data_IF_245257124612
#
_entry.id   IF_245257124612
#
_cell.length_a   1.000
_cell.length_b   1.000
_cell.length_c   1.000
_cell.angle_alpha   90.00
_cell.angle_beta   90.00
_cell.angle_gamma   90.00
#
_symmetry.space_group_name_H-M   'P 1'
#
loop_
_entity.id
_entity.type
_entity.pdbx_description
1 polymer ?
#
# COMPACT_ATOMS: atom_id res chain seq x y z
N UNK A 1 -61.74 30.56 -51.73
CA UNK A 1 -62.49 29.65 -50.51
C UNK A 1 -61.62 28.55 -50.76
N UNK A 2 -61.35 27.78 -49.61
CA UNK A 2 -60.90 26.51 -49.04
C UNK A 2 -59.95 26.08 -49.80
N UNK A 3 -58.51 25.89 -49.40
CA UNK A 3 -57.90 25.06 -48.79
C UNK A 3 -57.66 23.10 -48.45
N UNK A 4 -56.61 23.43 -48.31
CA UNK A 4 -56.39 22.41 -47.34
C UNK A 4 -55.98 20.60 -48.56
N UNK A 5 -54.97 19.50 -48.71
CA UNK A 5 -53.76 19.15 -47.68
C UNK A 5 -53.07 18.59 -48.12
N UNK A 6 -51.83 18.97 -48.75
CA UNK A 6 -50.59 18.19 -48.66
C UNK A 6 -50.32 17.46 -47.48
N UNK A 7 -50.09 16.26 -47.71
CA UNK A 7 -49.52 15.58 -46.21
C UNK A 7 -48.28 15.02 -46.73
N UNK A 8 -47.18 15.44 -47.20
CA UNK A 8 -45.74 14.89 -47.11
C UNK A 8 -45.26 14.27 -45.57
N UNK A 9 -45.22 13.14 -45.67
CA UNK A 9 -44.64 12.13 -44.59
C UNK A 9 -43.26 12.31 -44.23
N UNK A 10 -42.00 12.82 -43.80
CA UNK A 10 -41.09 12.44 -44.06
C UNK A 10 -40.72 10.78 -43.04
N UNK A 11 -40.09 9.65 -43.54
CA UNK A 11 -39.71 8.76 -42.64
C UNK A 11 -38.38 8.95 -42.10
N UNK A 12 -38.54 9.12 -40.52
CA UNK A 12 -38.12 8.95 -39.44
C UNK A 12 -36.05 8.79 -39.73
N UNK A 13 -35.66 10.15 -39.86
CA UNK A 13 -34.13 10.08 -39.39
C UNK A 13 -33.63 8.98 -38.39
N UNK A 14 -33.23 7.77 -38.53
CA UNK A 14 -32.24 7.02 -37.51
C UNK A 14 -31.32 7.34 -36.92
N UNK A 15 -31.38 8.12 -35.71
CA UNK A 15 -30.41 8.78 -34.85
C UNK A 15 -29.33 7.72 -34.52
N UNK A 16 -28.39 7.96 -35.39
CA UNK A 16 -26.96 6.79 -35.16
C UNK A 16 -26.18 7.40 -33.49
N UNK A 17 -26.97 6.79 -32.76
CA UNK A 17 -26.00 6.42 -31.15
C UNK A 17 -24.95 6.58 -32.19
N UNK A 18 -23.95 7.55 -31.55
CA UNK A 18 -22.54 7.63 -31.91
C UNK A 18 -22.28 6.70 -30.21
N UNK A 19 -21.95 5.70 -30.20
CA UNK A 19 -21.40 4.97 -29.26
C UNK A 19 -20.02 5.65 -28.61
N UNK A 20 -19.70 6.37 -27.82
CA UNK A 20 -18.91 6.86 -27.09
C UNK A 20 -17.78 5.37 -26.61
N UNK A 21 -17.01 4.84 -27.30
CA UNK A 21 -16.49 3.69 -26.97
C UNK A 21 -15.30 4.68 -26.08
N UNK A 22 -15.86 4.54 -24.64
CA UNK A 22 -14.28 4.71 -23.77
C UNK A 22 -13.57 3.63 -24.15
N UNK A 23 -12.65 3.66 -24.32
CA UNK A 23 -10.91 2.92 -24.64
C UNK A 23 -10.43 3.54 -22.90
N UNK A 24 -11.11 1.90 -22.49
CA UNK A 24 -10.82 1.85 -21.10
C UNK A 24 -9.06 0.80 -21.29
N UNK A 25 -8.68 0.94 -22.24
CA UNK A 25 -7.34 0.81 -22.28
C UNK A 25 -5.85 1.04 -21.65
N UNK A 26 -6.31 1.61 -20.44
CA UNK A 26 -5.69 1.75 -19.38
C UNK A 26 -5.20 0.91 -18.48
N UNK A 27 -4.33 -0.08 -18.63
CA UNK A 27 -3.97 -0.98 -18.45
C UNK A 27 -2.33 -0.39 -18.03
N UNK A 28 -2.25 -0.16 -16.44
CA UNK A 28 -1.04 -0.07 -16.71
C UNK A 28 -0.10 -1.23 -16.35
N UNK A 29 0.78 -1.35 -17.26
CA UNK A 29 1.45 -2.92 -16.88
C UNK A 29 2.19 -2.89 -15.79
N UNK A 30 1.57 -3.64 -15.03
CA UNK A 30 2.30 -3.28 -13.43
C UNK A 30 3.37 -3.99 -13.85
N UNK A 31 5.02 -3.32 -13.09
CA UNK A 31 5.92 -3.39 -13.05
C UNK A 31 6.47 -4.93 -12.42
N UNK A 32 7.19 -5.51 -13.00
CA UNK A 32 7.81 -7.24 -12.78
C UNK A 32 8.46 -6.80 -11.30
N UNK A 33 8.57 -7.65 -10.78
CA UNK A 33 9.70 -7.55 -9.74
C UNK A 33 11.21 -7.24 -10.01
N UNK A 34 11.13 -7.86 -11.24
CA UNK A 34 13.03 -7.49 -12.04
C UNK A 34 13.00 -6.08 -12.07
N UNK A 35 11.80 -5.43 -12.80
CA UNK A 35 11.84 -4.01 -13.03
C UNK A 35 12.34 -3.12 -11.86
N UNK A 36 10.70 -3.39 -11.07
CA UNK A 36 11.54 -2.78 -9.38
C UNK A 36 12.48 -2.57 -8.77
N UNK A 37 13.12 -4.49 -8.90
CA UNK A 37 14.43 -4.71 -8.43
C UNK A 37 15.10 -3.64 -9.04
N UNK A 38 15.28 -3.68 -9.98
CA UNK A 38 16.53 -2.97 -11.17
C UNK A 38 16.59 -1.31 -10.85
N UNK A 39 15.12 -1.10 -10.68
CA UNK A 39 14.64 0.68 -10.23
C UNK A 39 15.46 1.07 -8.89
N UNK A 40 15.44 0.06 -8.08
CA UNK A 40 15.36 0.41 -7.08
C UNK A 40 17.32 0.14 -6.44
N UNK A 41 17.78 -0.49 -7.05
CA UNK A 41 19.10 -1.06 -7.30
C UNK A 41 20.18 0.56 -7.80
N UNK A 42 19.74 0.73 -9.39
CA UNK A 42 19.70 2.16 -9.72
C UNK A 42 19.82 3.48 -9.33
N UNK A 43 18.79 3.69 -8.08
CA UNK A 43 18.70 4.97 -7.36
C UNK A 43 19.52 4.78 -6.38
N UNK A 44 19.80 3.55 -5.44
CA UNK A 44 20.74 3.41 -4.31
C UNK A 44 22.22 3.79 -4.74
N UNK A 45 22.42 3.42 -6.45
CA UNK A 45 24.10 3.33 -6.65
C UNK A 45 24.22 5.14 -7.18
N UNK A 46 23.08 5.55 -7.98
CA UNK A 46 23.35 7.57 -8.55
C UNK A 46 23.24 7.65 -7.18
N UNK A 47 22.68 7.58 -5.69
CA UNK A 47 22.71 8.47 -4.88
C UNK A 47 23.73 8.08 -3.82
N UNK A 48 24.04 7.43 -3.77
CA UNK A 48 25.35 7.12 -3.21
C UNK A 48 26.37 7.33 -3.82
N UNK A 49 26.27 7.42 -5.22
CA UNK A 49 27.91 8.81 -5.77
C UNK A 49 27.18 10.13 -5.41
N UNK A 50 25.96 10.62 -6.03
CA UNK A 50 25.83 11.68 -5.54
C UNK A 50 26.23 12.05 -3.77
N UNK A 51 25.85 11.40 -2.92
CA UNK A 51 26.58 12.19 -1.54
C UNK A 51 28.00 11.36 -1.33
N UNK A 52 28.79 11.25 -2.61
CA UNK A 52 30.18 11.09 -2.58
C UNK A 52 30.83 9.74 -1.43
N UNK A 53 29.85 8.51 -1.60
CA UNK A 53 30.18 7.60 -0.40
C UNK A 53 31.18 6.62 -1.20
N UNK A 54 31.53 5.77 -0.49
CA UNK A 54 32.13 4.68 -1.03
C UNK A 54 31.15 3.50 -0.55
N UNK A 55 31.30 2.16 -1.16
CA UNK A 55 30.51 1.21 -0.48
C UNK A 55 30.51 0.63 0.40
N UNK A 56 31.47 0.38 0.88
CA UNK A 56 32.12 0.51 2.70
C UNK A 56 31.37 1.09 3.53
N UNK A 57 31.51 2.54 3.36
CA UNK A 57 30.73 3.89 4.29
C UNK A 57 29.19 3.35 4.15
N UNK A 58 28.70 3.55 3.01
CA UNK A 58 27.26 3.70 3.05
C UNK A 58 26.84 2.50 3.91
N UNK A 59 27.45 1.15 3.52
CA UNK A 59 27.12 -0.30 4.15
C UNK A 59 27.18 -0.14 5.82
N UNK A 60 28.13 0.81 6.41
CA UNK A 60 28.48 0.77 7.42
C UNK A 60 27.84 1.25 8.06
N UNK A 61 27.54 2.80 7.28
CA UNK A 61 26.48 3.64 8.24
C UNK A 61 24.79 3.12 7.99
N UNK A 62 24.42 2.03 6.74
CA UNK A 62 23.03 1.62 7.13
C UNK A 62 23.20 0.50 7.80
N UNK A 63 24.74 -0.42 8.65
CA UNK A 63 24.07 -0.95 9.46
C UNK A 63 23.87 -2.55 8.87
N UNK A 64 24.84 -2.43 7.68
CA UNK A 64 24.65 -4.14 6.81
C UNK A 64 25.92 -3.96 6.31
N UNK A 65 26.17 -5.52 6.25
CA UNK A 65 27.35 -5.93 5.47
C UNK A 65 27.94 -5.64 4.31
N UNK A 66 29.13 -5.26 3.88
CA UNK A 66 29.52 -4.33 2.66
C UNK A 66 29.28 -5.27 1.33
N UNK A 67 28.85 -6.71 1.39
CA UNK A 67 28.97 -7.61 0.82
C UNK A 67 27.02 -7.55 0.46
N UNK A 68 26.64 -7.20 0.96
CA UNK A 68 25.08 -7.02 0.83
C UNK A 68 24.67 -6.03 0.28
N UNK A 69 25.02 -5.19 0.91
CA UNK A 69 25.29 -3.59 -0.05
C UNK A 69 25.36 -3.91 -1.46
N UNK A 70 26.42 -4.28 -1.43
CA UNK A 70 27.29 -4.40 -3.02
C UNK A 70 25.92 -5.12 -3.70
N UNK A 71 25.25 -6.41 -3.28
CA UNK A 71 23.77 -7.13 -3.75
C UNK A 71 23.01 -6.32 -3.83
N UNK A 72 22.58 -5.43 -3.21
CA UNK A 72 21.66 -4.59 -3.44
C UNK A 72 21.74 -3.56 -4.16
N UNK A 73 23.09 -3.11 -4.64
CA UNK A 73 23.50 -1.66 -5.61
C UNK A 73 23.50 -2.77 -7.18
N UNK A 74 23.22 -3.99 -7.06
CA UNK A 74 23.60 -4.77 -8.78
C UNK A 74 22.05 -5.28 -8.88
N UNK A 75 21.48 -5.12 -8.13
CA UNK A 75 19.96 -5.67 -8.03
C UNK A 75 19.81 -6.96 -7.97
N UNK A 76 20.84 -7.68 -7.12
CA UNK A 76 20.67 -9.14 -7.53
C UNK A 76 20.15 -9.69 -5.59
N UNK A 77 19.55 -8.84 -4.95
CA UNK A 77 19.05 -8.70 -3.97
C UNK A 77 18.28 -7.90 -3.61
N UNK A 78 16.66 -8.24 -3.30
CA UNK A 78 15.95 -7.49 -2.92
C UNK A 78 15.62 -6.82 -1.53
N UNK A 79 15.45 -5.04 -1.40
CA UNK A 79 15.00 -5.02 -0.35
C UNK A 79 13.90 -5.56 0.32
N UNK A 80 13.81 -6.36 1.87
CA UNK A 80 12.76 -6.66 2.20
C UNK A 80 12.55 -6.51 3.26
N UNK A 81 13.42 -5.40 4.08
CA UNK A 81 12.91 -5.55 5.86
C UNK A 81 13.21 -3.44 6.00
N UNK A 82 12.34 -3.18 6.82
CA UNK A 82 11.98 -2.01 7.19
C UNK A 82 13.22 -1.13 7.60
N UNK A 83 14.42 -2.39 8.45
CA UNK A 83 14.83 -1.72 9.10
C UNK A 83 16.32 -1.46 7.96
N UNK A 84 16.50 -2.18 7.30
CA UNK A 84 17.44 -2.61 6.10
C UNK A 84 17.21 -0.93 5.21
N UNK A 85 15.56 -0.41 5.13
CA UNK A 85 15.19 0.32 4.24
C UNK A 85 15.59 1.61 5.30
N UNK A 86 15.43 1.90 6.58
CA UNK A 86 15.38 2.55 7.29
C UNK A 86 17.14 2.91 7.57
N UNK A 87 18.23 2.33 7.86
CA UNK A 87 19.82 2.29 7.45
C UNK A 87 19.64 2.79 6.35
N UNK A 88 19.72 2.38 5.07
CA UNK A 88 19.69 2.52 3.66
C UNK A 88 19.75 4.17 3.69
N UNK A 89 18.55 4.69 4.04
CA UNK A 89 17.49 6.30 3.83
C UNK A 89 18.55 7.08 4.35
N UNK A 90 18.94 6.60 5.85
CA UNK A 90 20.25 7.23 6.90
C UNK A 90 21.38 7.29 6.17
N UNK A 91 21.88 6.56 5.55
CA UNK A 91 23.25 6.42 4.85
C UNK A 91 23.14 6.98 3.74
N UNK A 92 22.40 7.10 2.94
CA UNK A 92 22.18 7.71 1.43
C UNK A 92 21.35 8.95 1.82
N UNK A 93 21.21 9.46 2.91
CA UNK A 93 20.88 11.13 2.80
C UNK A 93 19.43 10.91 2.23
N UNK A 94 18.58 10.26 2.01
CA UNK A 94 17.36 10.00 1.19
C UNK A 94 15.82 9.92 2.71
N UNK A 95 14.87 10.44 2.29
CA UNK A 95 13.39 10.49 3.04
C UNK A 95 13.28 8.70 3.23
N UNK A 96 13.32 7.72 4.53
CA UNK A 96 13.07 6.60 4.37
C UNK A 96 11.56 6.17 3.74
N UNK A 97 10.49 6.56 3.67
CA UNK A 97 9.51 6.70 3.05
C UNK A 97 9.60 6.57 1.42
N UNK A 98 10.28 7.80 1.38
CA UNK A 98 10.61 7.90 -0.54
C UNK A 98 11.48 6.44 -0.85
N UNK A 99 12.28 6.28 -0.27
CA UNK A 99 13.23 4.88 -0.56
C UNK A 99 11.93 3.43 -0.67
N UNK A 100 11.22 3.43 0.87
CA UNK A 100 9.77 2.30 0.83
C UNK A 100 9.24 2.29 -0.05
N UNK A 101 8.83 3.20 -0.90
CA UNK A 101 7.50 3.72 -1.95
C UNK A 101 8.42 3.21 -3.31
N UNK A 102 9.89 3.28 -3.28
CA UNK A 102 10.58 2.66 -4.69
C UNK A 102 10.63 1.00 -4.83
N UNK A 103 11.56 1.08 -3.62
CA UNK A 103 11.59 -0.46 -3.38
C UNK A 103 10.65 -1.13 -3.33
N UNK A 104 9.41 -0.66 -3.10
CA UNK A 104 7.72 -1.38 -2.99
C UNK A 104 7.04 -1.38 -4.10
N UNK A 105 7.65 -0.72 -5.27
CA UNK A 105 6.99 -0.72 -6.38
C UNK A 105 6.13 0.44 -6.50
N UNK A 106 5.86 1.21 -5.49
CA UNK A 106 4.38 2.06 -5.39
C UNK A 106 4.84 3.76 -6.06
N UNK A 107 5.97 3.74 -6.09
CA UNK A 107 6.39 5.12 -7.05
C UNK A 107 6.07 4.97 -8.46
N UNK A 108 4.95 5.21 -8.94
CA UNK A 108 4.53 6.12 -9.88
C UNK A 108 5.83 7.20 -10.26
N UNK A 109 5.62 7.76 -11.62
CA UNK A 109 6.20 9.19 -11.76
C UNK A 109 5.90 9.65 -10.65
N UNK A 110 6.58 11.21 -10.18
CA UNK A 110 6.73 11.97 -9.19
C UNK A 110 5.36 12.68 -9.90
N UNK A 111 3.93 12.54 -9.40
CA UNK A 111 3.35 12.81 -10.10
C UNK A 111 2.97 14.43 -9.47
N UNK A 112 3.16 15.51 -10.50
CA UNK A 112 2.75 16.97 -9.68
C UNK A 112 1.73 17.20 -8.44
N UNK A 113 2.45 17.55 -7.14
CA UNK A 113 1.09 18.04 -6.14
C UNK A 113 0.19 18.74 -6.88
N UNK A 114 -0.99 18.39 -7.32
CA UNK A 114 -1.80 19.22 -6.77
C UNK A 114 -2.33 19.07 -5.47
N UNK A 115 -2.30 20.35 -5.15
CA UNK A 115 -2.77 21.19 -3.60
C UNK A 115 -3.91 20.04 -3.54
N UNK A 116 -3.73 18.78 -3.16
CA UNK A 116 -5.02 18.18 -2.25
C UNK A 116 -4.67 18.93 -0.63
N UNK A 117 -5.88 18.39 -0.03
CA UNK A 117 -5.89 19.10 1.41
C UNK A 117 -5.28 17.61 1.74
N UNK A 118 -4.30 17.66 3.08
CA UNK A 118 -3.33 17.39 3.52
C UNK A 118 -3.79 15.70 3.72
N UNK A 119 -2.22 14.64 3.79
CA UNK A 119 -2.50 12.93 4.27
C UNK A 119 -3.04 12.78 5.37
N UNK A 120 -3.59 13.91 6.42
CA UNK A 120 -4.35 13.26 7.17
C UNK A 120 -6.36 13.53 6.52
N UNK A 121 -6.31 14.65 5.25
CA UNK A 121 -7.66 14.90 5.15
C UNK A 121 -8.14 13.31 4.65
N UNK A 122 -7.25 12.90 3.46
CA UNK A 122 -7.19 11.69 2.86
C UNK A 122 -7.42 10.35 3.30
N UNK A 123 -6.49 10.35 4.97
CA UNK A 123 -6.70 9.06 5.87
C UNK A 123 -8.44 9.45 6.53
N UNK A 124 -8.68 10.70 6.87
CA UNK A 124 -10.04 11.09 7.45
C UNK A 124 -11.21 10.85 6.70
N UNK A 125 -11.02 10.88 4.70
CA UNK A 125 -11.94 10.17 4.56
C UNK A 125 -12.08 8.81 3.88
N UNK A 126 -11.54 8.04 4.70
CA UNK A 126 -11.98 6.78 5.36
C UNK A 126 -12.69 6.38 6.36
N UNK A 127 -13.06 7.69 7.07
CA UNK A 127 -14.14 7.57 7.82
C UNK A 127 -15.20 8.65 7.63
N UNK A 128 -16.24 8.07 7.14
CA UNK A 128 -17.80 8.31 7.59
C UNK A 128 -17.77 8.98 9.35
N UNK A 129 -17.54 9.73 9.48
CA UNK A 129 -17.45 10.47 11.19
C UNK A 129 -15.76 10.15 11.88
N UNK A 130 -15.36 11.69 11.85
CA UNK A 130 -15.04 11.91 13.25
C UNK A 130 -13.62 11.05 13.87
N UNK A 131 -13.14 9.99 12.99
CA UNK A 131 -11.97 8.97 13.44
C UNK A 131 -10.65 9.66 13.22
N UNK A 132 -10.08 9.76 14.15
CA UNK A 132 -8.38 10.16 14.08
C UNK A 132 -7.71 9.22 12.92
N UNK A 133 -6.64 9.94 12.32
CA UNK A 133 -5.67 8.70 11.72
C UNK A 133 -5.15 7.45 12.57
N UNK A 134 -5.11 6.71 11.97
CA UNK A 134 -4.63 5.46 12.46
C UNK A 134 -2.82 5.25 13.64
N UNK A 135 -3.25 5.21 14.68
CA UNK A 135 -1.90 4.90 15.69
C UNK A 135 -0.64 4.25 15.20
N UNK A 136 -1.03 2.90 14.49
CA UNK A 136 0.23 2.09 14.70
C UNK A 136 -0.61 1.28 13.15
N UNK A 137 0.24 0.35 12.59
CA UNK A 137 0.05 -0.47 11.43
C UNK A 137 -1.00 -1.05 11.59
N UNK A 138 -1.01 -1.77 12.92
CA UNK A 138 -1.84 -2.76 13.94
C UNK A 138 -3.43 -2.47 13.32
N UNK A 139 -3.51 -0.98 13.73
CA UNK A 139 -4.58 -0.68 13.71
C UNK A 139 -5.61 -0.46 12.37
N UNK A 140 -4.14 0.10 11.21
CA UNK A 140 -4.19 0.34 9.87
C UNK A 140 -4.77 -1.10 9.63
N UNK A 141 -4.10 -2.15 9.67
CA UNK A 141 -4.25 -3.31 9.09
C UNK A 141 -5.96 -3.70 9.22
N UNK A 142 -6.06 -3.96 10.53
CA UNK A 142 -7.38 -4.30 11.33
C UNK A 142 -8.78 -3.51 10.55
N UNK A 143 -7.94 -1.90 10.46
CA UNK A 143 -9.49 -1.37 9.83
C UNK A 143 -9.44 -1.65 8.72
N UNK A 144 -8.73 -2.01 7.46
CA UNK A 144 -8.93 -2.33 6.52
C UNK A 144 -9.07 -3.50 6.24
N UNK A 145 -9.25 -4.17 6.81
CA UNK A 145 -9.45 -5.68 6.72
C UNK A 145 -11.06 -6.06 7.27
N UNK A 146 -11.39 -4.84 8.29
CA UNK A 146 -13.36 -4.95 8.51
C UNK A 146 -13.89 -4.64 7.56
N UNK A 147 -13.09 -3.23 6.87
CA UNK A 147 -13.87 -2.56 5.25
C UNK A 147 -14.05 -3.23 4.87
N UNK A 148 -12.97 -4.24 3.94
CA UNK A 148 -13.07 -4.92 2.95
C UNK A 148 -13.81 -6.74 3.32
N UNK A 149 -14.67 -6.59 4.70
CA UNK A 149 -15.42 -7.11 5.30
C UNK A 149 -14.90 -9.26 5.39
N UNK A 150 -13.50 -8.64 5.51
CA UNK A 150 -12.87 -10.37 5.96
C UNK A 150 -12.20 -10.62 7.14
N UNK A 151 -12.72 -11.82 7.33
CA UNK A 151 -12.36 -12.73 8.18
C UNK A 151 -10.87 -12.56 8.57
N UNK A 152 -10.26 -12.79 9.51
CA UNK A 152 -8.79 -13.06 9.80
C UNK A 152 -8.07 -13.84 9.00
N UNK A 153 -8.56 -14.78 9.24
CA UNK A 153 -8.29 -16.44 8.06
C UNK A 153 -8.43 -15.79 6.64
N UNK A 154 -9.52 -15.47 6.17
CA UNK A 154 -9.86 -15.36 4.96
C UNK A 154 -8.37 -14.26 4.03
N UNK A 155 -8.40 -12.83 4.91
CA UNK A 155 -7.45 -12.03 4.77
C UNK A 155 -5.88 -12.76 4.43
N UNK A 156 -5.66 -13.54 5.35
CA UNK A 156 -4.34 -14.32 5.39
C UNK A 156 -3.96 -15.26 4.65
N UNK A 157 -5.10 -16.11 3.98
CA UNK A 157 -5.39 -17.17 2.66
C UNK A 157 -4.81 -16.47 1.60
N UNK A 158 -5.72 -14.91 1.39
CA UNK A 158 -5.62 -14.50 -0.11
C UNK A 158 -4.32 -13.43 0.38
N UNK A 159 -3.49 -13.26 1.32
CA UNK A 159 -1.96 -12.59 1.35
C UNK A 159 -1.03 -13.47 1.07
N UNK A 160 -1.78 -14.98 1.11
CA UNK A 160 -0.41 -16.05 0.98
C UNK A 160 0.20 -16.25 2.50
N UNK A 161 -0.25 -16.09 3.25
CA UNK A 161 0.43 -15.73 4.77
C UNK A 161 -0.29 -16.84 5.69
N UNK A 162 0.41 -17.13 6.60
CA UNK A 162 -0.24 -17.88 7.94
C UNK A 162 -1.08 -17.10 8.54
N UNK A 163 -2.45 -17.75 8.95
CA UNK A 163 -3.45 -16.77 10.15
C UNK A 163 -2.76 -16.25 11.18
N UNK A 164 -1.97 -16.82 11.39
CA UNK A 164 -1.60 -16.78 12.70
C UNK A 164 -0.42 -15.34 12.41
N UNK A 165 0.36 -15.51 11.46
CA UNK A 165 1.23 -13.83 11.10
C UNK A 165 0.63 -12.76 11.67
N UNK A 166 -0.89 -13.15 10.54
CA UNK A 166 -1.52 -11.80 10.19
C UNK A 166 -2.49 -11.27 11.71
N UNK A 167 -2.77 -12.33 12.46
CA UNK A 167 -3.10 -12.15 13.82
C UNK A 167 -2.19 -11.49 14.54
N UNK A 168 -0.62 -11.98 14.61
CA UNK A 168 0.01 -11.21 15.82
C UNK A 168 0.52 -9.55 14.84
N UNK A 169 0.54 -9.59 13.45
CA UNK A 169 0.55 -8.24 12.70
C UNK A 169 -0.16 -7.42 13.52
N UNK A 170 -2.03 -7.84 13.24
CA UNK A 170 -2.93 -7.25 14.19
C UNK A 170 -3.00 -7.29 15.02
N UNK A 171 -2.28 -8.07 16.39
CA UNK A 171 -2.02 -7.52 17.49
C UNK A 171 -0.50 -6.45 17.86
N UNK A 172 -0.05 -6.13 17.33
CA UNK A 172 1.21 -5.52 16.90
C UNK A 172 2.00 -6.16 17.87
N UNK A 173 1.93 -7.52 17.21
CA UNK A 173 3.24 -8.44 17.88
C UNK A 173 4.04 -9.17 17.15
N UNK A 174 3.66 -8.64 15.28
CA UNK A 174 4.82 -9.25 14.78
C UNK A 174 4.98 -7.82 13.38
N UNK A 175 6.25 -7.84 12.78
CA UNK A 175 6.16 -6.82 11.95
C UNK A 175 6.98 -7.07 10.66
N UNK A 176 6.09 -7.37 9.64
CA UNK A 176 6.22 -8.37 8.36
C UNK A 176 7.13 -7.87 7.93
N UNK A 177 7.32 -8.34 6.78
CA UNK A 177 8.25 -7.52 5.93
C UNK A 177 7.81 -6.83 4.62
N UNK A 178 8.54 -6.15 3.90
CA UNK A 178 7.96 -5.48 3.02
C UNK A 178 6.77 -6.18 2.27
N UNK A 179 7.20 -7.30 1.11
CA UNK A 179 7.00 -7.89 0.78
C UNK A 179 5.61 -8.90 0.73
N UNK A 180 5.74 -9.02 2.20
CA UNK A 180 4.48 -9.42 3.09
C UNK A 180 3.40 -8.77 3.11
N UNK A 181 3.98 -6.75 3.80
CA UNK A 181 3.12 -5.86 4.05
C UNK A 181 2.70 -5.51 2.40
N UNK A 182 3.06 -5.56 1.61
CA UNK A 182 2.41 -5.30 -0.02
C UNK A 182 1.37 -6.68 -0.50
N UNK A 183 1.72 -8.03 0.12
CA UNK A 183 0.47 -8.77 0.11
C UNK A 183 -0.85 -8.54 0.97
N UNK A 184 -0.43 -8.48 2.15
CA UNK A 184 -1.33 -7.76 2.82
C UNK A 184 -2.08 -6.68 2.21
N UNK A 185 -1.93 -5.84 1.55
CA UNK A 185 -2.02 -4.62 1.30
C UNK A 185 -3.05 -4.98 0.05
N UNK A 186 -2.58 -6.02 -1.01
CA UNK A 186 -3.60 -6.62 -1.68
C UNK A 186 -4.85 -7.67 -1.26
N UNK A 187 -4.77 -7.88 -0.31
CA UNK A 187 -5.36 -8.91 0.47
C UNK A 187 -6.70 -8.21 0.78
N UNK A 188 -6.54 -7.14 1.51
CA UNK A 188 -7.75 -6.05 1.66
C UNK A 188 -8.44 -5.31 1.04
N UNK A 189 -7.06 -4.26 -0.35
CA UNK A 189 -7.48 -3.24 -0.84
C UNK A 189 -7.86 -3.32 -2.42
N UNK A 190 -7.03 -4.86 -2.60
CA UNK A 190 -7.14 -5.13 -3.97
C UNK A 190 -6.09 -4.75 -5.01
N UNK A 191 -6.37 -4.45 -5.95
CA UNK A 191 -5.04 -3.32 -6.55
C UNK A 191 -5.23 -2.15 -6.40
N UNK A 192 -6.08 -1.86 -5.44
CA UNK A 192 -6.27 -0.27 -5.44
C UNK A 192 -4.35 0.19 -4.53
N UNK A 193 -3.77 0.78 -5.67
CA UNK A 193 -2.22 1.40 -5.15
C UNK A 193 -2.00 2.42 -3.81
N UNK A 194 -3.17 2.80 -2.92
CA UNK A 194 -3.24 3.89 -2.18
C UNK A 194 -3.38 2.86 -0.98
N UNK A 195 -3.70 1.83 -0.84
CA UNK A 195 -3.91 0.98 0.40
C UNK A 195 -2.87 0.21 0.32
N UNK A 196 -1.74 0.19 0.04
CA UNK A 196 -0.40 -0.66 -0.42
C UNK A 196 0.10 0.61 0.12
N UNK A 197 0.52 1.69 -0.12
CA UNK A 197 1.08 3.17 -0.21
C UNK A 197 0.72 2.62 1.50
N UNK A 198 -0.36 3.27 2.17
CA UNK A 198 -0.65 3.77 3.35
C UNK A 198 0.09 2.65 4.25
N UNK A 199 -0.41 1.34 4.06
CA UNK A 199 0.18 0.25 5.28
C UNK A 199 1.76 0.28 5.20
N UNK A 200 2.70 0.53 4.06
CA UNK A 200 3.78 0.64 3.96
C UNK A 200 4.53 1.86 4.58
N UNK A 201 3.65 3.08 3.98
CA UNK A 201 4.00 4.50 4.78
C UNK A 201 3.89 4.22 6.81
N UNK A 202 2.94 4.13 7.37
CA UNK A 202 2.54 3.43 8.64
C UNK A 202 3.46 2.36 9.12
N UNK A 203 4.11 1.31 8.60
CA UNK A 203 4.90 0.36 9.08
C UNK A 203 6.27 1.21 9.28
N UNK A 204 6.70 1.73 8.53
CA UNK A 204 7.88 2.56 8.51
C UNK A 204 8.09 3.55 9.47
N UNK A 205 6.60 4.11 9.84
CA UNK A 205 6.33 5.08 11.18
C UNK A 205 6.54 4.73 11.95
N UNK A 206 5.79 3.50 12.88
CA UNK A 206 5.83 2.23 13.53
C UNK A 206 7.67 2.16 14.07
N UNK A 207 7.91 1.83 12.88
CA UNK A 207 9.07 1.16 12.71
C UNK A 207 10.09 2.26 13.57
N UNK A 208 10.38 3.73 12.70
CA UNK A 208 10.97 4.49 13.26
C UNK A 208 11.11 5.15 14.54
N UNK A 209 9.86 5.05 14.92
CA UNK A 209 9.60 5.46 16.35
C UNK A 209 9.52 4.43 17.34
N UNK A 210 9.80 3.41 16.97
CA UNK A 210 10.24 2.17 17.73
C UNK A 210 11.86 1.76 18.04
N UNK A 211 12.62 2.64 16.58
CA UNK A 211 13.83 2.52 17.25
C UNK A 211 14.52 3.90 18.06
N UNK A 212 13.61 4.87 17.74
CA UNK A 212 13.76 5.90 18.39
C UNK A 212 12.84 6.05 19.81
N UNK A 213 12.24 4.73 20.29
CA UNK A 213 11.91 4.79 22.00
C UNK A 213 13.39 3.79 21.90
N UNK A 214 13.65 2.54 21.39
CA UNK A 214 14.35 1.85 21.73
C UNK A 214 16.13 2.35 21.86
N UNK A 215 16.56 3.72 21.12
CA UNK A 215 17.48 4.57 21.66
C UNK A 215 17.66 5.37 22.75
N UNK A 216 16.29 5.64 23.46
CA UNK A 216 15.80 6.30 24.46
C UNK A 216 15.52 5.14 25.60
N UNK A 217 15.55 4.24 25.71
CA UNK A 217 15.40 3.01 26.63
C UNK A 217 14.50 2.99 27.06
N UNK A 218 12.97 3.73 26.13
CA UNK A 218 11.41 3.27 26.38
C UNK A 218 10.60 2.45 25.91
N UNK A 219 9.42 1.75 26.23
CA UNK A 219 8.52 0.60 25.19
C UNK A 219 8.58 1.69 24.51
N UNK A 220 7.85 1.78 23.32
CA UNK A 220 7.38 2.11 22.41
C UNK A 220 5.43 1.12 22.54
N UNK A 221 5.00 2.25 23.04
CA UNK A 221 3.36 1.86 22.59
C UNK A 221 2.48 3.08 21.98
N UNK A 222 1.51 2.72 21.27
CA UNK A 222 0.54 3.41 20.14
C UNK A 222 -0.63 3.84 21.14
N UNK A 223 -1.19 3.73 22.06
CA UNK A 223 -2.01 3.37 22.52
C UNK A 223 -2.76 2.92 22.19
N UNK A 224 -2.96 1.88 21.03
CA UNK A 224 -3.76 0.86 20.67
C UNK A 224 -3.94 -0.75 21.10
N UNK A 225 -5.05 -1.31 21.04
CA UNK A 225 -5.66 -2.62 21.61
C UNK A 225 -6.33 -3.01 20.64
N UNK A 226 -6.48 -4.32 20.33
CA UNK A 226 -7.36 -4.77 19.73
C UNK A 226 -8.57 -5.24 20.78
N UNK A 227 -9.86 -4.59 20.38
CA UNK A 227 -10.72 -5.59 21.29
C UNK A 227 -11.04 -7.07 20.89
N UNK A 228 -11.17 -8.22 21.82
CA UNK A 228 -10.99 -9.86 22.04
C UNK A 228 -12.31 -10.15 21.53
N UNK A 229 -13.06 -8.87 21.65
CA UNK A 229 -14.28 -9.89 21.03
C UNK A 229 -14.64 -9.12 19.98
N UNK A 230 -13.72 -9.53 18.71
CA UNK A 230 -14.14 -9.40 17.54
C UNK A 230 -15.49 -10.54 16.90
N UNK A 231 -16.25 -9.81 16.88
CA UNK A 231 -17.30 -10.37 15.90
C UNK A 231 -17.13 -11.92 15.55
N UNK A 232 -17.32 -13.28 15.98
CA UNK A 232 -17.06 -14.60 15.11
C UNK A 232 -18.12 -14.62 14.27
N UNK A 233 -17.79 -15.37 12.72
CA UNK A 233 -18.34 -15.75 11.82
C UNK A 233 -19.94 -15.42 11.73
N UNK A 234 -20.16 -16.16 13.06
CA UNK A 234 -21.99 -16.31 13.54
C UNK A 234 -22.59 -14.84 13.99
N UNK A 235 -21.90 -14.17 14.20
CA UNK A 235 -22.09 -12.76 14.75
C UNK A 235 -22.56 -11.62 13.27
N UNK A 236 -22.01 -11.57 12.33
CA UNK A 236 -21.97 -11.38 11.31
C UNK A 236 -23.53 -11.31 11.05
N UNK A 237 -24.06 -10.49 10.43
CA UNK A 237 -25.24 -10.52 9.54
C UNK A 237 -25.23 -11.45 8.53
N UNK A 238 -26.74 -11.98 8.11
CA UNK A 238 -26.99 -13.37 7.29
C UNK A 238 -26.84 -12.90 6.10
N UNK A 239 -27.03 -11.60 5.30
CA UNK A 239 -26.22 -10.84 4.24
C UNK A 239 -25.11 -10.77 3.83
N UNK A 240 -24.19 -10.77 5.07
CA UNK A 240 -22.66 -10.53 5.24
C UNK A 240 -22.28 -12.21 4.84
N UNK A 241 -22.83 -13.11 5.38
CA UNK A 241 -23.03 -14.26 5.58
C UNK A 241 -22.61 -15.30 4.13
N UNK A 242 -24.10 -14.84 3.29
CA UNK A 242 -24.19 -15.27 2.26
C UNK A 242 -23.72 -14.84 0.86
N UNK A 243 -23.27 -13.57 1.22
CA UNK A 243 -21.81 -13.05 0.47
C UNK A 243 -21.11 -14.11 0.06
N UNK A 244 -20.20 -14.48 1.83
CA UNK A 244 -19.09 -15.02 1.62
C UNK A 244 -19.60 -16.72 0.72
N UNK A 245 -20.60 -17.31 1.22
CA UNK A 245 -20.85 -18.60 1.26
C UNK A 245 -21.14 -18.66 -0.68
N UNK A 246 -21.51 -18.00 -1.53
CA UNK A 246 -21.51 -17.57 -2.85
C UNK A 246 -20.53 -17.47 -3.90
N UNK A 247 -19.40 -17.77 -3.15
CA UNK A 247 -17.79 -17.80 -4.00
C UNK A 247 -17.10 -19.08 -3.38
N UNK A 248 -17.89 -20.58 -2.73
CA UNK A 248 -17.34 -21.59 -3.02
C UNK A 248 -17.44 -22.62 -4.18
#
# INVERSE_FOLDING_TARGET
MVSALDASGEPGGAGKVMGMGMDVDGCEAVATEGQIMRAAAAFLWLRRLEVNRTQHEAAALAGVNKTTFGRLERGERPVRQLGVVAGLANALDVSPYALLLRVAGTAGPPSPRKPRKSFVDELCGFGTSGTEAPKCLAQLLFSMRMRARKLAREAAEDAGVNPSTWGQTELGQSYPSIPVLVRMGYAVGGDVPFYRRHLLIVAMRDHVQREECARRGVSWDPGWWRQEKVRLAHDWPASARERNGARS
#
